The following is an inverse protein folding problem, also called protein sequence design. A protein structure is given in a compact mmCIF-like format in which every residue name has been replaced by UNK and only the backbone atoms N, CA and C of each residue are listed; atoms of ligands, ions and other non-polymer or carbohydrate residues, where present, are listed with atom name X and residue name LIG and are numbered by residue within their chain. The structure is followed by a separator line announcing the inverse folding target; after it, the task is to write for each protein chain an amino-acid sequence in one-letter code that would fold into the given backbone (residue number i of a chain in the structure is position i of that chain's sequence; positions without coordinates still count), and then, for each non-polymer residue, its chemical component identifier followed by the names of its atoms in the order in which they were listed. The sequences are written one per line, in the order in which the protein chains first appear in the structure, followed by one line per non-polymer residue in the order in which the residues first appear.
data_IF_146246853089
#
_entry.id   IF_146246853089
#
_cell.length_a   1.000
_cell.length_b   1.000
_cell.length_c   1.000
_cell.angle_alpha   90.00
_cell.angle_beta   90.00
_cell.angle_gamma   90.00
#
_symmetry.space_group_name_H-M   'P 1'
#
loop_
_entity.id
_entity.type
_entity.pdbx_description
1 polymer ?
#
# COMPACT_ATOMS: atom_id res chain seq x y z
N UNK A 1 -30.69 -16.76 -3.07
CA UNK A 1 -29.98 -16.98 -1.77
C UNK A 1 -28.29 -17.14 -2.15
N UNK A 2 -28.02 -16.35 -1.93
CA UNK A 2 -26.26 -16.16 -1.50
C UNK A 2 -26.14 -14.84 -0.99
N UNK A 3 -26.37 -14.55 0.39
CA UNK A 3 -25.67 -13.30 0.82
C UNK A 3 -24.43 -12.86 0.24
N UNK A 4 -23.88 -12.45 -0.43
CA UNK A 4 -22.40 -12.22 -0.63
C UNK A 4 -22.36 -11.01 0.58
N UNK A 5 -21.78 -11.56 1.43
CA UNK A 5 -21.25 -10.51 2.81
C UNK A 5 -20.49 -10.04 2.02
N UNK A 6 -20.54 -8.92 1.41
CA UNK A 6 -20.17 -7.96 1.37
C UNK A 6 -18.76 -7.48 2.46
N UNK A 7 -17.79 -7.63 2.55
CA UNK A 7 -16.63 -7.22 3.78
C UNK A 7 -16.73 -6.02 3.99
N UNK A 8 -17.54 -5.44 4.94
CA UNK A 8 -17.25 -4.12 5.13
C UNK A 8 -15.51 -3.81 5.55
N UNK A 9 -15.13 -2.93 4.40
CA UNK A 9 -13.30 -2.93 4.80
C UNK A 9 -13.39 -2.39 6.07
N UNK A 10 -12.28 -2.59 6.80
CA UNK A 10 -11.99 -2.17 8.54
C UNK A 10 -11.31 -0.66 8.27
N UNK A 11 -12.15 -0.11 8.98
CA UNK A 11 -11.80 1.41 9.20
C UNK A 11 -10.02 1.19 9.91
N UNK A 12 -9.28 1.95 9.40
CA UNK A 12 -7.16 1.44 10.07
C UNK A 12 -7.01 3.14 9.72
N UNK A 13 -6.04 3.60 10.96
CA UNK A 13 -5.78 4.58 11.66
C UNK A 13 -4.08 4.42 10.72
N UNK A 14 -3.85 5.63 10.13
CA UNK A 14 -2.35 5.23 9.17
C UNK A 14 -1.21 4.92 9.95
N UNK A 15 -1.05 5.04 11.45
CA UNK A 15 0.14 4.65 12.03
C UNK A 15 -0.26 3.05 12.49
N UNK A 16 -1.34 2.83 12.56
CA UNK A 16 -1.65 1.40 12.95
C UNK A 16 -1.94 0.19 11.90
N UNK A 17 -1.58 0.54 11.11
CA UNK A 17 -1.11 -0.33 9.28
C UNK A 17 0.06 -1.66 9.86
N UNK A 18 0.01 -2.80 9.69
CA UNK A 18 0.65 -3.89 9.80
C UNK A 18 0.72 -4.52 8.58
N UNK A 19 1.44 -5.67 9.10
CA UNK A 19 2.10 -6.31 7.61
C UNK A 19 0.44 -7.29 7.06
N UNK A 20 0.10 -7.58 8.09
CA UNK A 20 -1.37 -8.68 8.19
C UNK A 20 -2.86 -7.76 7.55
N UNK A 21 -2.52 -6.50 7.28
CA UNK A 21 -3.63 -5.56 7.25
C UNK A 21 -4.19 -5.62 5.72
N UNK A 22 -5.52 -6.46 5.59
CA UNK A 22 -5.68 -6.15 4.17
C UNK A 22 -7.43 -5.94 4.97
N UNK A 23 -7.95 -5.39 2.90
CA UNK A 23 -9.19 -4.91 3.13
C UNK A 23 -9.61 -3.95 4.11
N UNK A 24 -8.40 -2.50 4.26
CA UNK A 24 -8.47 -1.95 4.96
C UNK A 24 -9.26 -0.37 4.24
N UNK A 25 -9.74 0.58 5.31
CA UNK A 25 -9.85 1.76 4.74
C UNK A 25 -9.19 2.83 5.72
N UNK A 26 -9.00 3.65 4.86
CA UNK A 26 -7.41 4.85 5.51
C UNK A 26 -7.97 6.19 5.16
N UNK A 27 -8.29 7.15 5.71
CA UNK A 27 -8.88 8.47 5.90
C UNK A 27 -7.78 8.94 5.88
N UNK A 28 -6.73 9.32 5.01
CA UNK A 28 -5.22 10.31 5.28
C UNK A 28 -5.50 11.64 4.51
N UNK A 29 -4.34 12.71 4.59
CA UNK A 29 -3.98 13.56 4.15
C UNK A 29 -2.49 13.29 3.18
N UNK A 30 -3.00 14.12 2.36
CA UNK A 30 -1.46 13.91 1.60
C UNK A 30 -0.66 14.82 1.92
N UNK A 31 0.46 14.84 2.05
CA UNK A 31 2.04 15.29 2.78
C UNK A 31 2.69 15.52 1.35
N UNK A 32 2.74 14.26 0.66
CA UNK A 32 3.94 14.57 -0.56
C UNK A 32 3.62 13.80 -1.55
N UNK A 33 4.00 13.95 -2.83
CA UNK A 33 3.68 13.28 -3.87
C UNK A 33 4.76 13.04 -4.94
N UNK A 34 5.89 11.77 -4.66
CA UNK A 34 6.93 11.99 -5.59
C UNK A 34 6.85 11.81 -7.00
N UNK A 35 7.92 12.12 -7.90
CA UNK A 35 7.95 12.35 -9.29
C UNK A 35 7.30 11.16 -9.90
N UNK A 36 6.85 10.77 -10.80
CA UNK A 36 5.84 9.64 -11.43
C UNK A 36 6.81 9.27 -12.60
N UNK A 37 6.95 8.21 -12.26
CA UNK A 37 7.99 7.20 -13.42
C UNK A 37 7.29 6.20 -13.74
N UNK A 38 7.52 5.97 -15.07
CA UNK A 38 6.99 4.81 -15.89
C UNK A 38 7.83 3.19 -15.39
N UNK A 39 7.17 1.70 -15.17
CA UNK A 39 7.49 1.39 -15.72
C UNK A 39 7.03 -0.14 -16.14
N UNK A 40 7.72 -0.62 -16.88
CA UNK A 40 7.11 -2.01 -17.73
C UNK A 40 6.62 -2.90 -16.75
N UNK A 41 5.43 -3.32 -16.66
CA UNK A 41 4.23 -4.99 -15.59
C UNK A 41 5.14 -5.77 -16.38
N UNK A 42 4.92 -6.76 -15.89
CA UNK A 42 5.19 -8.44 -16.18
C UNK A 42 4.29 -8.72 -16.24
N UNK A 43 2.59 -8.74 -15.55
CA UNK A 43 1.85 -9.26 -16.14
C UNK A 43 0.90 -8.89 -17.64
N UNK A 44 0.92 -7.68 -18.36
CA UNK A 44 0.88 -7.66 -19.17
C UNK A 44 2.16 -7.22 -20.38
N UNK A 45 3.12 -6.83 -19.85
CA UNK A 45 4.27 -6.06 -20.56
C UNK A 45 3.93 -4.72 -21.46
N UNK A 46 3.16 -3.76 -20.37
CA UNK A 46 2.72 -2.77 -20.75
C UNK A 46 3.51 -1.59 -20.11
N UNK A 47 3.77 -0.31 -20.05
CA UNK A 47 4.38 0.52 -19.65
C UNK A 47 3.00 1.04 -18.66
N UNK A 48 3.31 1.07 -16.93
CA UNK A 48 2.48 1.77 -16.59
C UNK A 48 3.06 3.02 -15.77
N UNK A 49 2.74 4.18 -15.18
CA UNK A 49 2.84 5.09 -14.33
C UNK A 49 2.78 4.75 -12.91
N UNK A 50 4.06 5.35 -11.98
CA UNK A 50 3.56 4.90 -10.65
C UNK A 50 4.13 5.96 -10.00
N UNK A 51 3.93 6.65 -8.94
CA UNK A 51 4.06 7.91 -7.96
C UNK A 51 3.92 6.83 -6.53
N UNK A 52 5.17 7.39 -6.01
CA UNK A 52 4.86 7.30 -4.61
C UNK A 52 3.98 8.34 -3.39
N UNK A 53 3.14 8.20 -2.78
CA UNK A 53 2.48 9.44 -2.03
C UNK A 53 2.56 9.20 -0.51
N UNK A 54 3.66 9.83 0.21
CA UNK A 54 3.42 10.43 2.21
C UNK A 54 1.80 10.22 2.17
N UNK A 55 1.07 9.77 2.95
CA UNK A 55 -0.23 10.08 3.68
C UNK A 55 -0.27 9.83 4.58
N UNK A 56 -0.49 10.70 5.63
CA UNK A 56 -1.02 10.45 6.96
C UNK A 56 -2.65 10.77 8.17
N UNK A 57 -2.36 10.66 8.89
CA UNK A 57 -3.29 11.36 9.83
C UNK A 57 -3.00 11.39 11.18
N UNK A 58 -3.17 11.91 11.97
CA UNK A 58 -2.93 12.29 13.58
C UNK A 58 -1.79 11.16 14.76
N UNK A 59 -2.22 9.85 13.58
CA UNK A 59 -1.64 8.65 14.42
C UNK A 59 -0.29 8.36 13.88
N UNK A 60 -0.13 8.78 12.42
CA UNK A 60 0.82 8.55 11.89
C UNK A 60 1.30 8.45 10.23
N UNK A 61 1.92 8.43 9.70
CA UNK A 61 2.13 8.36 8.19
C UNK A 61 2.52 6.97 7.46
N UNK A 62 2.27 6.78 6.36
CA UNK A 62 2.29 5.82 5.43
C UNK A 62 2.67 6.04 3.93
N UNK A 63 3.72 5.02 3.32
CA UNK A 63 3.23 5.80 1.60
C UNK A 63 2.28 4.81 1.05
N UNK A 64 1.38 5.60 0.21
CA UNK A 64 0.71 4.94 -0.36
C UNK A 64 1.56 5.00 -2.04
N UNK A 65 1.61 3.81 -2.65
CA UNK A 65 1.52 3.43 -4.08
C UNK A 65 0.70 3.84 -5.07
N UNK A 66 0.53 5.11 -5.84
CA UNK A 66 -0.21 5.37 -6.92
C UNK A 66 0.09 5.01 -8.32
N UNK A 67 -0.80 4.19 -8.75
CA UNK A 67 -0.98 3.77 -10.44
C UNK A 67 -1.69 4.50 -11.55
N UNK A 68 -1.28 5.22 -12.58
CA UNK A 68 -2.11 5.30 -13.58
C UNK A 68 -2.75 6.44 -13.46
N UNK A 69 -4.02 6.13 -13.54
CA UNK A 69 -5.02 7.52 -13.95
C UNK A 69 -5.14 7.94 -12.16
N UNK A 70 -4.56 7.14 -11.12
CA UNK A 70 -4.82 7.52 -9.71
C UNK A 70 -3.64 8.49 -9.43
N UNK A 71 -2.84 8.96 -10.36
CA UNK A 71 -1.92 10.13 -9.83
C UNK A 71 -2.36 11.22 -9.55
N UNK A 72 -3.43 10.95 -11.20
CA UNK A 72 -4.53 12.59 -11.36
C UNK A 72 -5.10 13.06 -10.42
N UNK A 73 -5.53 11.92 -9.78
CA UNK A 73 -7.32 12.11 -8.74
C UNK A 73 -6.44 12.75 -7.20
N UNK A 74 -5.36 12.52 -7.37
CA UNK A 74 -4.98 13.13 -5.98
C UNK A 74 -4.26 14.48 -5.75
N UNK A 75 -4.45 15.26 -4.86
CA UNK A 75 -3.36 16.60 -5.01
C UNK A 75 -2.63 16.46 -3.39
N UNK A 76 -1.25 17.33 -3.36
CA UNK A 76 -0.78 18.03 -1.83
C UNK A 76 -1.92 18.77 -1.21
N UNK A 77 -1.95 18.42 0.09
CA UNK A 77 -3.09 18.93 1.09
C UNK A 77 -4.48 18.49 0.74
N UNK A 78 -4.54 17.22 -0.03
CA UNK A 78 -6.06 17.25 0.10
C UNK A 78 -6.52 15.65 0.78
N UNK A 79 -7.30 15.60 1.36
CA UNK A 79 -8.12 14.43 2.49
C UNK A 79 -8.55 13.55 1.08
N UNK A 80 -7.87 12.28 1.39
CA UNK A 80 -8.73 11.32 0.55
C UNK A 80 -8.75 9.84 1.63
N UNK A 81 -10.12 9.53 1.32
CA UNK A 81 -10.61 8.07 1.71
C UNK A 81 -9.77 7.21 0.55
N UNK A 82 -9.30 6.44 1.17
CA UNK A 82 -8.83 4.83 0.25
C UNK A 82 -9.38 3.74 1.11
N UNK A 83 -10.33 3.36 0.14
CA UNK A 83 -11.34 2.06 0.76
C UNK A 83 -10.83 0.96 -0.21
N UNK A 84 -10.85 -0.80 1.17
CA UNK A 84 -10.62 -1.50 0.67
C UNK A 84 -9.09 -1.71 0.03
N UNK A 85 -8.11 -0.81 0.77
CA UNK A 85 -6.69 -0.80 0.32
C UNK A 85 -6.10 -2.09 1.34
N UNK A 86 -4.65 -2.47 0.58
CA UNK A 86 -3.82 -3.47 0.88
C UNK A 86 -2.76 -3.25 1.56
N UNK A 87 -1.80 -3.77 2.56
CA UNK A 87 -0.45 -3.68 3.43
C UNK A 87 0.13 -4.51 2.06
N UNK A 88 1.71 -3.69 1.89
CA UNK A 88 2.63 -4.71 0.67
C UNK A 88 3.95 -4.37 1.31
N UNK A 89 4.93 -5.25 1.58
CA UNK A 89 6.32 -4.61 1.50
C UNK A 89 7.09 -4.32 0.20
N UNK A 90 7.42 -3.26 0.31
CA UNK A 90 8.28 -3.09 -0.93
C UNK A 90 9.90 -2.89 -0.70
N UNK A 91 10.73 -3.49 -0.92
CA UNK A 91 12.71 -3.46 -0.29
C UNK A 91 12.47 -3.80 1.27
N UNK A 92 11.32 -4.18 1.83
CA UNK A 92 11.51 -3.97 3.15
C UNK A 92 10.51 -3.21 3.85
N UNK A 93 10.45 -2.47 3.19
CA UNK A 93 9.32 -1.08 3.75
C UNK A 93 7.85 -1.69 3.38
N UNK A 94 7.07 -0.95 4.28
CA UNK A 94 5.59 -1.09 4.27
C UNK A 94 4.76 0.04 2.87
N UNK A 95 3.63 -0.64 2.35
CA UNK A 95 3.18 0.67 1.84
C UNK A 95 2.03 -0.12 1.56
N UNK A 96 1.05 1.44 1.69
CA UNK A 96 -0.45 1.18 1.26
C UNK A 96 -0.75 1.00 -0.51
N UNK A 97 -1.43 -0.08 -0.85
CA UNK A 97 -1.67 -0.14 -2.00
C UNK A 97 -3.32 0.04 -2.14
N UNK A 98 -3.77 0.04 -3.29
CA UNK A 98 -5.07 0.15 -4.06
C UNK A 98 -5.24 -1.21 -4.98
N UNK A 99 -6.08 -2.39 -4.72
CA UNK A 99 -6.36 -3.08 -5.50
C UNK A 99 -7.39 -2.77 -6.36
N UNK A 100 -7.88 -3.83 -7.29
CA UNK A 100 -9.22 -4.29 -8.32
C UNK A 100 -10.09 -3.30 -7.91
N UNK A 101 -10.59 -3.75 -6.65
CA UNK A 101 -12.00 -3.26 -5.85
C UNK A 101 -11.87 -2.42 -4.75
N UNK A 102 -10.19 -1.72 -5.12
CA UNK A 102 -10.65 -0.31 -3.93
C UNK A 102 -10.32 0.90 -4.77
N UNK A 103 -11.35 1.77 -4.10
CA UNK A 103 -11.03 3.41 -4.48
C UNK A 103 -10.73 4.34 -3.72
N UNK A 104 -9.68 5.53 -4.14
CA UNK A 104 -9.60 6.66 -4.09
C UNK A 104 -10.58 7.45 -4.21
N UNK A 105 -10.74 8.39 -2.75
CA UNK A 105 -12.45 9.06 -3.22
C UNK A 105 -11.68 10.62 -2.17
N UNK A 106 -11.72 11.31 -2.66
CA UNK A 106 -11.73 13.18 -1.98
C UNK A 106 -13.11 12.70 -0.77
N UNK A 107 -12.12 13.09 0.52
CA UNK A 107 -13.20 13.50 1.50
C UNK A 107 -13.07 14.32 2.21
N UNK A 108 -14.62 15.27 2.38
CA UNK A 108 -14.61 16.71 3.20
C UNK A 108 -14.27 16.74 4.57
N UNK A 109 -12.93 15.78 4.77
CA UNK A 109 -13.07 15.62 6.49
C UNK A 109 -11.45 16.97 6.19
N UNK A 110 -12.11 18.01 7.48
CA UNK A 110 -10.52 18.86 7.52
C UNK A 110 -9.48 18.23 8.38
N UNK A 111 -8.23 17.71 7.94
CA UNK A 111 -7.18 17.18 8.70
C UNK A 111 -5.93 17.87 9.16
N UNK A 112 -5.76 18.98 9.83
CA UNK A 112 -5.11 20.00 9.91
C UNK A 112 -3.99 19.19 10.27
N UNK A 113 -3.32 18.47 11.31
CA UNK A 113 -2.08 17.69 11.93
C UNK A 113 -2.19 16.21 11.03
N UNK A 114 -0.88 16.26 10.67
CA UNK A 114 -0.33 14.26 10.27
C UNK A 114 1.00 14.19 10.96
N UNK A 115 1.08 13.16 12.01
CA UNK A 115 1.97 12.92 12.59
C UNK A 115 3.03 12.13 11.69
N UNK A 116 4.02 12.61 10.83
CA UNK A 116 5.01 12.14 9.78
C UNK A 116 5.97 11.44 10.57
N UNK A 117 6.25 12.12 12.10
CA UNK A 117 7.41 11.44 12.51
C UNK A 117 6.97 9.99 12.79
N UNK A 118 6.01 9.84 13.09
CA UNK A 118 5.71 7.85 12.87
C UNK A 118 5.10 7.83 11.54
N UNK A 119 6.04 7.45 10.75
CA UNK A 119 5.99 6.77 9.35
C UNK A 119 5.99 5.52 9.31
N UNK A 120 4.83 4.69 9.11
CA UNK A 120 5.30 3.37 9.36
C UNK A 120 5.90 2.85 8.42
N UNK A 121 6.12 3.47 6.78
CA UNK A 121 6.96 3.04 5.58
C UNK A 121 8.69 3.36 5.86
N UNK A 122 8.85 3.97 7.08
CA UNK A 122 10.38 3.66 6.73
C UNK A 122 10.83 2.49 7.96
N UNK A 123 9.69 1.62 8.45
CA UNK A 123 10.08 0.31 9.80
C UNK A 123 10.49 -0.75 8.38
N UNK A 124 11.94 -1.12 8.52
CA UNK A 124 12.48 -1.85 7.91
C UNK A 124 11.82 -3.34 8.36
N UNK A 125 10.74 -4.42 7.93
CA UNK A 125 10.70 -5.45 8.10
C UNK A 125 11.66 -6.41 7.30
N UNK A 126 12.67 -7.54 8.71
CA UNK A 126 13.01 -8.96 7.99
C UNK A 126 12.37 -9.49 7.04
N UNK A 127 12.34 -9.43 5.86
CA UNK A 127 11.32 -10.54 4.92
C UNK A 127 11.82 -12.03 5.26
N UNK A 128 11.32 -12.32 6.35
CA UNK A 128 11.40 -13.46 6.75
C UNK A 128 11.25 -14.91 5.70
N UNK A 129 10.81 -14.40 4.41
CA UNK A 129 10.71 -15.21 3.04
C UNK A 129 11.77 -15.48 2.33
N UNK A 130 12.90 -14.78 2.49
CA UNK A 130 13.75 -15.66 1.91
C UNK A 130 14.50 -16.87 3.02
N UNK A 131 14.00 -17.81 2.98
CA UNK A 131 15.06 -19.38 2.73
C UNK A 131 13.45 -20.32 2.96
N UNK A 132 13.51 -20.37 1.60
CA UNK A 132 12.31 -21.88 1.38
C UNK A 132 12.85 -22.65 0.14
N UNK A 133 13.35 -22.15 -0.97
CA UNK A 133 13.72 -23.22 -2.02
C UNK A 133 14.63 -24.26 -1.92
N UNK A 134 14.14 -25.38 -1.66
CA UNK A 134 15.67 -26.20 -1.24
C UNK A 134 16.56 -26.70 -1.72
N UNK A 135 17.50 -26.50 -1.00
CA UNK A 135 18.61 -27.68 -0.67
C UNK A 135 18.11 -29.06 -1.40
N UNK A 136 18.47 -29.06 -2.56
CA UNK A 136 17.92 -30.18 -3.08
C UNK A 136 19.09 -31.23 -2.87
N UNK A 137 19.68 -31.69 -2.12
CA UNK A 137 20.75 -32.41 -2.20
C UNK A 137 20.21 -33.52 -3.21
N UNK A 138 20.79 -33.97 -4.05
CA UNK A 138 20.61 -34.91 -4.85
C UNK A 138 21.71 -35.74 -4.57
N UNK A 139 21.59 -36.79 -3.75
CA UNK A 139 21.98 -37.79 -3.40
C UNK A 139 22.30 -38.63 -4.72
N UNK A 140 23.85 -38.59 -5.41
CA UNK A 140 24.61 -39.60 -6.20
C UNK A 140 23.94 -40.93 -6.13
N UNK A 141 22.87 -41.08 -6.76
CA UNK A 141 23.14 -42.53 -6.89
C UNK A 141 23.94 -43.61 -8.00
N UNK A 142 24.92 -44.40 -6.65
CA UNK A 142 25.76 -45.05 -7.52
C UNK A 142 25.23 -46.11 -7.32
N UNK A 143 25.50 -46.32 -8.78
CA UNK A 143 25.26 -47.88 -9.35
C UNK A 143 26.69 -47.73 -10.62
#
# INVERSE_FOLDING_TARGET
MSDVRRREGVETKGGSLGLDSRNVNVTAKIVSISETREIMSKMDNAPHRVADALIGDETGAVILTLWDENIEQVKVDEVIAVKNGYVKTFKGSIRLNVGRFGTIEKSPVEMPEVNTRNNISEKVYEDSRSFGYGRRRFSRYRR
#
